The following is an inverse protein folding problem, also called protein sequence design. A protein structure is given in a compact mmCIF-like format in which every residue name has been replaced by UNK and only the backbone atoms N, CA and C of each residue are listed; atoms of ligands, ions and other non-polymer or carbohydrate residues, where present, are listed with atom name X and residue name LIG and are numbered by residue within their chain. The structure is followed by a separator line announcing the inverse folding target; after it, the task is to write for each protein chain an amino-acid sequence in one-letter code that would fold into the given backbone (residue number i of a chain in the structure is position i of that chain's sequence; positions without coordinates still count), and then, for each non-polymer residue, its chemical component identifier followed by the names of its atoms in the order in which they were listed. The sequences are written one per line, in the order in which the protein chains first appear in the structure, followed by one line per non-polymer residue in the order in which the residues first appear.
data_IF_325295109796
#
_entry.id   IF_325295109796
#
_cell.length_a   1.000
_cell.length_b   1.000
_cell.length_c   1.000
_cell.angle_alpha   90.00
_cell.angle_beta   90.00
_cell.angle_gamma   90.00
#
_symmetry.space_group_name_H-M   'P 1'
#
loop_
_entity.id
_entity.type
_entity.pdbx_description
1 polymer ?
#
# COMPACT_ATOMS: atom_id res chain seq x y z
N UNK A 1 -7.81 -17.94 -11.11
CA UNK A 1 -8.62 -16.50 -10.73
C UNK A 1 -9.53 -16.20 -11.86
N UNK A 2 -10.65 -16.50 -12.21
CA UNK A 2 -11.34 -16.51 -13.20
C UNK A 2 -11.16 -15.10 -14.07
N UNK A 3 -11.76 -15.61 -15.89
CA UNK A 3 -11.95 -14.62 -16.62
C UNK A 3 -12.75 -13.56 -16.29
N UNK A 4 -12.00 -12.31 -16.70
CA UNK A 4 -12.78 -10.88 -16.59
C UNK A 4 -12.17 -9.90 -15.46
N UNK A 5 -11.15 -10.19 -15.00
CA UNK A 5 -10.82 -8.95 -14.22
C UNK A 5 -10.50 -7.93 -14.94
N UNK A 6 -11.10 -6.92 -14.92
CA UNK A 6 -11.18 -5.16 -15.23
C UNK A 6 -9.61 -4.98 -14.90
N UNK A 7 -8.77 -4.86 -16.25
CA UNK A 7 -7.45 -4.32 -16.28
C UNK A 7 -6.88 -3.21 -15.39
N UNK A 8 -7.76 -2.12 -15.28
CA UNK A 8 -7.78 -0.89 -15.05
C UNK A 8 -8.28 -1.01 -13.54
N UNK A 9 -9.23 -2.35 -12.90
CA UNK A 9 -9.51 -2.16 -11.62
C UNK A 9 -8.28 -1.49 -10.83
N UNK A 10 -8.56 -0.93 -9.68
CA UNK A 10 -7.27 -0.52 -9.08
C UNK A 10 -6.83 -1.61 -8.06
N UNK A 11 -7.19 -2.36 -7.73
CA UNK A 11 -6.45 -4.02 -7.57
C UNK A 11 -5.38 -4.65 -8.00
N UNK A 12 -6.23 -4.73 -9.82
CA UNK A 12 -5.27 -4.98 -11.07
C UNK A 12 -4.08 -4.22 -10.67
N UNK A 13 -3.89 -2.79 -10.94
CA UNK A 13 -3.31 -2.06 -11.16
C UNK A 13 -2.20 -1.73 -10.21
N UNK A 14 -2.84 -1.91 -9.00
CA UNK A 14 -1.44 -2.27 -7.40
C UNK A 14 -0.65 -3.61 -7.72
N UNK A 15 -1.34 -4.82 -8.08
CA UNK A 15 -1.13 -5.51 -8.25
C UNK A 15 0.14 -5.52 -8.92
N UNK A 16 0.01 -5.15 -10.02
CA UNK A 16 0.80 -4.89 -11.19
C UNK A 16 2.18 -4.04 -10.71
N UNK A 17 1.86 -3.15 -10.43
CA UNK A 17 2.55 -2.47 -9.74
C UNK A 17 3.51 -2.59 -9.05
N UNK A 18 3.28 -3.62 -7.94
CA UNK A 18 3.79 -4.44 -6.79
C UNK A 18 4.80 -5.74 -7.44
N UNK A 19 4.23 -6.24 -8.35
CA UNK A 19 4.78 -7.36 -9.11
C UNK A 19 6.40 -6.98 -9.11
N UNK A 20 6.22 -6.37 -9.90
CA UNK A 20 7.66 -5.50 -10.29
C UNK A 20 8.54 -4.93 -9.23
N UNK A 21 8.20 -4.94 -7.98
CA UNK A 21 8.60 -4.25 -7.00
C UNK A 21 8.87 -5.35 -5.72
N UNK A 22 9.35 -6.61 -5.82
CA UNK A 22 9.02 -7.84 -4.83
C UNK A 22 10.68 -7.71 -4.09
N UNK A 23 10.69 -7.47 -2.83
CA UNK A 23 11.84 -7.72 -1.95
C UNK A 23 12.11 -9.08 -2.15
N UNK A 24 13.14 -9.98 -1.90
CA UNK A 24 13.53 -11.46 -1.73
C UNK A 24 12.83 -11.32 0.25
N UNK A 25 12.65 -12.36 0.24
CA UNK A 25 11.95 -13.01 1.61
C UNK A 25 13.09 -13.40 2.79
N UNK A 26 13.89 -12.84 3.24
CA UNK A 26 14.43 -13.38 4.33
C UNK A 26 13.90 -13.43 5.77
N UNK A 27 14.01 -14.36 6.44
CA UNK A 27 13.30 -15.35 7.50
C UNK A 27 13.19 -14.08 8.92
N UNK A 28 13.61 -13.34 9.14
CA UNK A 28 13.45 -12.83 10.35
C UNK A 28 13.71 -11.00 10.20
N UNK A 29 12.63 -10.33 8.96
CA UNK A 29 12.25 -9.06 8.80
C UNK A 29 11.07 -8.86 9.40
N UNK A 30 10.84 -7.77 10.05
CA UNK A 30 9.66 -6.56 10.00
C UNK A 30 8.40 -6.93 9.39
N UNK A 31 7.50 -6.94 10.30
CA UNK A 31 6.28 -7.58 9.34
C UNK A 31 5.42 -6.49 8.18
N UNK A 32 6.53 -4.87 8.38
CA UNK A 32 5.96 -4.16 7.18
C UNK A 32 7.89 -3.44 6.71
N UNK A 33 7.90 -3.85 5.24
CA UNK A 33 8.88 -3.62 4.35
C UNK A 33 9.06 -2.11 3.68
N UNK A 34 7.93 -1.36 3.45
CA UNK A 34 7.42 -0.51 2.43
C UNK A 34 6.17 -1.48 1.46
N UNK A 35 5.96 -0.62 0.76
CA UNK A 35 4.79 -0.52 -0.17
C UNK A 35 3.70 -0.60 0.26
N UNK A 36 2.41 -0.59 -0.34
CA UNK A 36 0.84 0.60 -0.51
C UNK A 36 0.38 0.10 1.04
N UNK A 37 0.71 1.88 1.65
CA UNK A 37 0.13 1.94 3.12
C UNK A 37 -1.06 3.20 2.52
N UNK A 38 -2.35 3.43 3.16
CA UNK A 38 -3.22 3.92 2.70
C UNK A 38 -4.58 3.78 3.48
N UNK A 39 -5.60 4.04 2.46
CA UNK A 39 -6.89 3.79 3.28
C UNK A 39 -7.91 3.24 1.87
N UNK A 40 -8.83 2.04 2.73
CA UNK A 40 -9.75 1.85 1.11
C UNK A 40 -11.34 1.80 2.21
N UNK A 41 -12.63 2.84 1.38
CA UNK A 41 -13.52 3.23 2.25
C UNK A 41 -14.08 2.04 2.60
N UNK A 42 -15.38 1.87 3.78
CA UNK A 42 -16.49 0.55 3.34
C UNK A 42 -17.00 0.58 2.35
N UNK A 43 -17.87 1.99 1.59
CA UNK A 43 -18.48 2.31 0.50
C UNK A 43 -17.45 1.26 -0.69
N UNK A 44 -16.19 1.27 -0.98
CA UNK A 44 -15.47 0.66 -2.00
C UNK A 44 -15.77 -0.95 -1.69
N UNK A 45 -15.63 -1.42 -0.52
CA UNK A 45 -15.57 -2.74 -0.16
C UNK A 45 -17.07 -3.44 -0.34
N UNK A 46 -18.31 -2.30 0.01
CA UNK A 46 -19.86 -2.48 -0.42
C UNK A 46 -19.72 -3.13 -1.64
N UNK A 47 -18.91 -2.08 -2.75
CA UNK A 47 -19.49 -1.75 -4.03
C UNK A 47 -19.06 -3.54 -4.80
N UNK A 48 -18.30 -4.16 -4.17
CA UNK A 48 -17.76 -5.90 -4.80
C UNK A 48 -18.79 -6.90 -4.18
N UNK A 49 -19.21 -6.77 -2.42
CA UNK A 49 -20.26 -7.42 -1.65
C UNK A 49 -21.26 -7.49 -2.23
N UNK A 50 -22.02 -6.80 -2.41
CA UNK A 50 -23.29 -6.32 -2.96
C UNK A 50 -23.54 -4.95 -3.80
N UNK A 51 -23.12 -5.30 -5.20
CA UNK A 51 -23.30 -4.20 -6.27
C UNK A 51 -24.51 -3.76 -5.95
N UNK A 52 -24.93 -1.84 -6.37
CA UNK A 52 -25.83 -1.17 -6.11
C UNK A 52 -26.17 -0.82 -4.56
N UNK A 53 -25.57 -0.98 -3.81
CA UNK A 53 -25.91 -1.03 -2.42
C UNK A 53 -25.32 0.48 -2.31
N UNK A 54 -24.38 0.80 -2.26
CA UNK A 54 -23.73 2.26 -2.97
C UNK A 54 -24.52 3.62 -3.32
N UNK A 55 -24.95 4.67 -2.51
CA UNK A 55 -25.40 5.63 -3.19
C UNK A 55 -24.76 6.22 -4.70
N UNK A 56 -24.81 6.41 -5.43
CA UNK A 56 -24.29 7.03 -6.75
C UNK A 56 -23.88 8.63 -6.59
N UNK A 57 -25.25 9.51 -5.72
CA UNK A 57 -24.94 10.65 -5.08
C UNK A 57 -24.38 10.53 -3.82
N UNK A 58 -23.09 10.58 -3.64
CA UNK A 58 -22.60 10.72 -2.82
C UNK A 58 -22.58 12.11 -2.33
N UNK A 59 -22.24 12.46 -1.21
CA UNK A 59 -22.41 13.75 -0.23
C UNK A 59 -21.08 14.67 -0.46
N UNK A 60 -19.72 13.85 -0.69
CA UNK A 60 -18.68 14.67 -0.25
C UNK A 60 -18.00 13.58 -1.99
N UNK A 61 -16.46 14.16 -2.35
CA UNK A 61 -15.66 14.17 -3.02
C UNK A 61 -14.27 12.97 -2.56
N UNK A 62 -14.53 13.00 -1.10
CA UNK A 62 -13.43 11.82 -1.29
C UNK A 62 -13.63 10.88 -2.06
N UNK A 63 -12.34 10.12 -2.04
CA UNK A 63 -11.73 9.40 -2.83
C UNK A 63 -12.09 8.02 -1.90
N UNK A 64 -12.58 6.89 -2.53
CA UNK A 64 -12.93 5.41 -1.83
C UNK A 64 -11.84 5.10 -1.76
N UNK A 65 -10.68 5.10 -2.23
CA UNK A 65 -9.03 4.54 -2.48
C UNK A 65 -8.25 5.45 -2.13
N UNK A 66 -7.53 5.55 -1.41
CA UNK A 66 -6.18 6.23 -1.45
C UNK A 66 -4.69 5.48 -1.08
N UNK A 67 -3.72 5.19 -1.51
CA UNK A 67 -2.87 4.51 -1.61
C UNK A 67 -1.27 5.49 -1.79
N UNK A 68 -0.77 5.09 -1.04
CA UNK A 68 0.95 5.83 -0.87
C UNK A 68 1.73 4.83 -1.31
N UNK A 69 2.49 4.53 -1.85
CA UNK A 69 3.82 3.56 -2.01
C UNK A 69 4.73 4.05 -1.26
N UNK A 70 5.08 3.74 -0.57
CA UNK A 70 5.79 3.59 0.92
C UNK A 70 6.91 3.18 0.41
N UNK A 71 8.51 3.90 0.24
CA UNK A 71 10.12 3.21 0.04
C UNK A 71 10.30 3.30 1.30
N UNK A 72 10.03 4.03 2.29
CA UNK A 72 10.94 4.15 3.65
C UNK A 72 10.16 4.02 4.59
N UNK A 73 10.53 3.38 5.92
CA UNK A 73 9.05 3.05 6.87
C UNK A 73 10.16 3.20 7.62
N UNK A 74 9.40 3.35 9.24
CA UNK A 74 10.30 3.11 10.54
C UNK A 74 8.80 2.07 11.26
N UNK A 75 9.40 0.47 11.31
CA UNK A 75 8.64 -0.26 12.39
C UNK A 75 8.99 -0.13 13.94
N UNK A 76 7.78 0.04 14.91
CA UNK A 76 8.54 0.09 15.98
C UNK A 76 8.09 -1.40 16.64
N UNK A 77 8.97 -2.49 16.89
CA UNK A 77 8.77 -3.43 17.94
C UNK A 77 8.59 -2.89 19.38
N UNK A 78 7.46 -2.94 19.85
CA UNK A 78 7.55 -2.70 21.21
C UNK A 78 7.87 -4.15 22.07
N UNK A 79 7.57 -5.54 21.65
CA UNK A 79 8.20 -6.61 22.08
C UNK A 79 9.66 -6.77 22.24
N UNK A 80 10.47 -6.67 21.21
CA UNK A 80 11.84 -6.72 21.34
C UNK A 80 12.26 -5.48 21.78
N UNK A 81 11.69 -4.10 21.67
CA UNK A 81 12.14 -2.93 22.45
C UNK A 81 13.41 -2.12 21.36
N UNK A 82 12.88 -2.50 20.00
CA UNK A 82 13.97 -2.03 19.02
C UNK A 82 12.89 -1.33 17.65
N UNK A 83 13.26 -0.36 17.24
CA UNK A 83 12.96 0.22 16.13
C UNK A 83 13.75 -0.33 14.57
N UNK A 84 13.28 -0.56 13.63
CA UNK A 84 13.90 -0.71 12.23
C UNK A 84 13.20 0.07 11.74
N UNK A 85 14.22 0.95 11.23
CA UNK A 85 14.64 1.72 10.08
C UNK A 85 15.13 1.69 8.93
N UNK A 86 14.13 1.64 7.98
CA UNK A 86 14.01 0.24 6.19
C UNK A 86 13.99 1.44 5.49
N UNK A 87 13.94 0.97 4.10
CA UNK A 87 13.53 1.35 2.66
C UNK A 87 13.91 0.38 1.82
N UNK A 88 13.04 0.62 0.77
CA UNK A 88 12.82 -0.22 -0.44
C UNK A 88 13.85 0.42 -1.01
N UNK A 89 15.26 -0.11 -1.28
CA UNK A 89 15.94 0.54 -2.19
C UNK A 89 15.64 0.13 -3.71
N UNK A 90 16.06 1.08 -4.64
CA UNK A 90 16.45 -0.02 -5.84
C UNK A 90 17.52 0.98 -6.39
N UNK A 91 18.36 0.22 -7.64
CA UNK A 91 19.64 0.60 -8.04
C UNK A 91 19.88 2.09 -8.12
N UNK A 92 18.40 2.60 -7.99
CA UNK A 92 18.40 4.63 -8.13
C UNK A 92 18.66 5.39 -7.17
N UNK A 93 18.51 4.29 -5.68
CA UNK A 93 17.90 4.87 -4.61
C UNK A 93 19.24 5.43 -3.81
N UNK A 94 19.93 6.43 -3.54
CA UNK A 94 21.25 6.85 -2.85
C UNK A 94 20.93 6.84 -1.26
N UNK A 95 19.96 6.19 -0.88
CA UNK A 95 19.69 5.27 0.59
C UNK A 95 19.36 6.83 1.49
N UNK A 96 19.54 8.00 1.14
CA UNK A 96 19.22 9.32 2.13
C UNK A 96 18.13 9.01 3.08
N UNK A 97 17.66 9.65 3.98
CA UNK A 97 16.43 9.97 4.77
C UNK A 97 16.02 11.56 5.28
N UNK A 98 15.09 11.86 5.18
CA UNK A 98 14.95 13.64 5.39
C UNK A 98 15.98 13.77 6.94
N UNK A 99 17.15 14.16 5.93
CA UNK A 99 17.78 15.10 7.27
C UNK A 99 17.53 16.14 8.12
N UNK A 100 16.54 17.07 7.39
CA UNK A 100 16.17 18.31 7.81
C UNK A 100 14.22 18.39 7.75
N UNK A 101 13.97 19.12 8.30
CA UNK A 101 12.57 20.01 8.27
C UNK A 101 12.42 21.27 7.77
N UNK A 102 11.86 21.61 6.92
CA UNK A 102 11.78 23.04 6.10
C UNK A 102 10.35 23.52 7.25
#
# INVERSE_FOLDING_TARGET
LGEHVDPWSPWHVMSEYWRWRKVPEDGHTPTFKGGFMGFVTYEMGLSTLSPGSVSKARGHHRPDLCMAWVSKSVVLDHQAGVAYVQALTSEDCDGLWIDDVV
#
